data_IF_452230004673
#
_entry.id   IF_452230004673
#
_cell.length_a   1.000
_cell.length_b   1.000
_cell.length_c   1.000
_cell.angle_alpha   90.00
_cell.angle_beta   90.00
_cell.angle_gamma   90.00
#
_symmetry.space_group_name_H-M   'P 1'
#
loop_
_entity.id
_entity.type
_entity.pdbx_description
1 polymer ?
#
# COMPACT_ATOMS: atom_id res chain seq x y z
N UNK A 1 6.00 -14.14 -31.24
CA UNK A 1 5.04 -14.82 -29.83
C UNK A 1 4.82 -13.61 -28.72
N UNK A 2 6.58 -13.06 -28.11
CA UNK A 2 6.64 -12.27 -26.88
C UNK A 2 6.25 -11.23 -27.39
N UNK A 3 6.02 -10.48 -28.36
CA UNK A 3 5.06 -8.51 -28.84
C UNK A 3 3.91 -8.94 -28.40
N UNK A 4 2.87 -10.37 -29.03
CA UNK A 4 1.61 -10.51 -29.10
C UNK A 4 1.37 -10.71 -27.23
N UNK A 5 2.36 -11.43 -26.14
CA UNK A 5 2.07 -11.50 -24.86
C UNK A 5 2.63 -9.88 -24.14
N UNK A 6 3.31 -9.43 -24.47
CA UNK A 6 3.88 -8.13 -24.23
C UNK A 6 2.22 -7.01 -24.48
N UNK A 7 1.45 -6.99 -25.46
CA UNK A 7 0.27 -6.23 -25.67
C UNK A 7 -0.91 -6.68 -25.29
N UNK A 8 -1.25 -7.89 -24.76
CA UNK A 8 -2.24 -8.77 -23.68
C UNK A 8 -2.08 -8.00 -22.71
N UNK A 9 -0.84 -7.93 -21.61
CA UNK A 9 -0.43 -7.72 -20.81
C UNK A 9 -1.09 -6.26 -20.45
N UNK A 10 0.25 -4.98 -21.45
CA UNK A 10 -0.66 -3.85 -21.17
C UNK A 10 -1.95 -3.65 -21.66
N UNK A 11 -2.74 -4.50 -22.41
CA UNK A 11 -4.25 -4.29 -22.42
C UNK A 11 -5.43 -4.75 -21.02
N UNK A 12 -4.24 -6.12 -20.47
CA UNK A 12 -5.52 -6.71 -18.88
C UNK A 12 -4.84 -5.46 -18.38
N UNK A 13 -3.97 -4.62 -18.00
CA UNK A 13 -3.51 -3.52 -16.98
C UNK A 13 -4.17 -2.23 -17.00
N UNK A 14 -4.32 -1.76 -18.39
CA UNK A 14 -4.98 -0.18 -18.68
C UNK A 14 -6.80 -0.49 -18.45
N UNK A 15 -7.09 -1.93 -18.82
CA UNK A 15 -8.52 -2.61 -18.45
C UNK A 15 -8.47 -2.07 -16.85
N UNK A 16 -7.77 -3.16 -15.60
CA UNK A 16 -7.97 -3.13 -14.59
C UNK A 16 -7.84 -1.55 -13.90
N UNK A 17 -7.12 -1.07 -14.87
CA UNK A 17 -6.93 0.45 -14.12
C UNK A 17 -8.21 1.40 -14.06
N UNK A 18 -8.73 1.09 -15.88
CA UNK A 18 -9.78 1.73 -16.17
C UNK A 18 -11.31 1.67 -14.96
N UNK A 19 -11.38 0.16 -15.06
CA UNK A 19 -12.31 -0.02 -14.15
C UNK A 19 -12.34 0.44 -12.56
N UNK A 20 -10.52 -0.25 -11.95
CA UNK A 20 -10.34 0.68 -10.65
C UNK A 20 -10.59 2.21 -10.82
N UNK A 21 -10.72 3.11 -11.73
CA UNK A 21 -10.67 4.56 -11.85
C UNK A 21 -12.17 4.34 -12.05
N UNK A 22 -13.30 3.70 -12.86
CA UNK A 22 -14.75 3.75 -12.90
C UNK A 22 -15.61 3.83 -11.01
N UNK A 23 -14.78 3.01 -11.05
CA UNK A 23 -15.31 2.48 -9.49
C UNK A 23 -14.99 3.75 -8.57
N UNK A 24 -13.62 4.10 -8.49
CA UNK A 24 -13.41 5.54 -7.47
C UNK A 24 -14.12 6.96 -8.12
N UNK A 25 -14.48 6.92 -9.74
CA UNK A 25 -15.46 8.18 -9.83
C UNK A 25 -16.25 8.26 -9.37
N UNK A 26 -17.47 7.03 -9.58
CA UNK A 26 -18.65 6.83 -8.76
C UNK A 26 -18.68 6.93 -7.39
N UNK A 27 -17.61 6.07 -6.64
CA UNK A 27 -17.72 7.10 -5.39
C UNK A 27 -17.28 8.37 -5.00
N UNK A 28 -16.45 8.90 -5.90
CA UNK A 28 -16.50 10.76 -5.49
C UNK A 28 -17.31 11.44 -6.19
N UNK A 29 -17.97 10.45 -6.88
CA UNK A 29 -19.13 11.33 -7.27
C UNK A 29 -20.45 11.60 -6.52
N UNK A 30 -21.04 10.18 -5.89
CA UNK A 30 -21.92 10.28 -4.83
C UNK A 30 -21.49 10.82 -3.93
N UNK A 31 -20.16 10.65 -2.95
CA UNK A 31 -20.01 11.53 -2.05
C UNK A 31 -19.71 12.63 -2.31
N UNK A 32 -19.78 13.68 -2.94
CA UNK A 32 -19.76 15.10 -3.54
C UNK A 32 -21.07 15.07 -3.76
N UNK A 33 -22.10 14.73 -4.47
CA UNK A 33 -23.73 14.96 -4.43
C UNK A 33 -24.45 14.99 -3.46
N UNK A 34 -24.25 14.18 -2.49
CA UNK A 34 -24.29 14.14 -0.83
C UNK A 34 -23.61 14.79 -0.15
N UNK A 35 -22.39 15.84 -0.64
CA UNK A 35 -22.30 16.99 0.24
C UNK A 35 -23.01 18.37 -0.25
N UNK A 36 -23.25 18.20 -1.34
CA UNK A 36 -24.26 19.75 -2.28
C UNK A 36 -25.50 19.46 -1.89
N UNK A 37 -25.68 18.28 -1.32
CA UNK A 37 -27.58 18.50 -0.96
C UNK A 37 -27.54 18.49 0.24
N UNK A 38 -26.61 18.14 1.34
CA UNK A 38 -25.62 18.74 2.80
C UNK A 38 -26.11 20.47 2.95
N UNK A 39 -25.18 21.37 1.66
CA UNK A 39 -24.94 21.96 1.62
C UNK A 39 -26.26 23.18 1.26
N UNK A 40 -27.20 22.16 0.29
CA UNK A 40 -28.31 23.05 0.30
C UNK A 40 -29.51 22.65 1.05
N UNK A 41 -29.16 22.45 2.34
CA UNK A 41 -30.13 22.03 3.35
C UNK A 41 -31.12 20.92 3.11
N UNK A 42 -30.89 20.15 2.15
CA UNK A 42 -31.99 18.77 1.41
C UNK A 42 -31.62 17.63 2.54
N UNK A 43 -30.58 17.36 2.42
CA UNK A 43 -30.10 15.93 3.17
C UNK A 43 -29.69 16.39 4.91
N UNK A 44 -30.27 16.08 5.66
CA UNK A 44 -30.23 16.37 7.01
C UNK A 44 -29.66 14.76 7.81
N UNK A 45 -29.56 15.15 9.11
CA UNK A 45 -28.91 14.00 9.66
C UNK A 45 -27.47 13.40 9.28
N UNK A 46 -26.75 14.26 8.27
CA UNK A 46 -25.12 13.51 7.82
C UNK A 46 -24.33 14.87 8.00
N UNK A 47 -23.16 14.66 8.51
CA UNK A 47 -21.67 15.59 8.23
C UNK A 47 -21.14 15.60 7.36
N UNK A 48 -20.98 16.73 6.78
CA UNK A 48 -20.26 17.11 5.47
C UNK A 48 -18.62 16.33 5.88
N UNK A 49 -18.34 16.57 6.84
CA UNK A 49 -17.03 16.10 7.23
C UNK A 49 -16.60 14.85 6.74
N UNK A 50 -17.54 13.76 7.20
CA UNK A 50 -17.52 12.09 7.07
C UNK A 50 -17.88 12.13 5.37
N UNK A 51 -18.08 12.76 4.21
CA UNK A 51 -17.99 12.44 2.90
C UNK A 51 -16.93 13.01 2.58
N UNK A 52 -16.51 14.36 3.08
CA UNK A 52 -15.14 14.54 2.45
C UNK A 52 -13.73 13.46 3.00
N UNK A 53 -13.67 13.23 4.34
CA UNK A 53 -12.68 12.53 4.45
C UNK A 53 -13.40 10.61 3.92
N UNK A 54 -14.25 10.56 3.62
CA UNK A 54 -14.69 9.58 2.53
C UNK A 54 -13.71 9.35 1.55
N UNK A 55 -13.63 10.64 0.36
CA UNK A 55 -13.10 11.06 -0.41
C UNK A 55 -11.65 11.35 -0.10
N UNK A 56 -10.96 11.44 0.58
CA UNK A 56 -9.72 11.19 1.29
C UNK A 56 -9.07 10.09 1.12
N UNK A 57 -9.52 9.08 2.20
CA UNK A 57 -9.31 8.51 2.68
C UNK A 57 -8.95 6.90 1.16
N UNK A 58 -10.41 7.07 0.19
CA UNK A 58 -10.56 6.41 -0.50
C UNK A 58 -9.23 7.08 -1.89
N UNK A 59 -9.12 8.12 -2.08
CA UNK A 59 -8.31 8.70 -3.38
C UNK A 59 -6.48 8.36 -2.39
N UNK A 60 -6.48 8.42 -1.37
CA UNK A 60 -5.29 7.96 0.02
C UNK A 60 -4.55 6.68 -0.33
N UNK A 61 -5.78 5.74 -1.00
CA UNK A 61 -5.01 4.33 -0.64
C UNK A 61 -4.96 3.99 -2.21
N UNK A 62 -5.12 4.74 -3.02
CA UNK A 62 -4.55 4.97 -4.70
C UNK A 62 -3.04 5.60 -4.27
N UNK A 63 -2.72 6.53 -3.80
CA UNK A 63 -1.73 7.40 -3.68
C UNK A 63 -0.87 6.31 -3.01
N UNK A 64 -0.93 5.69 -1.93
CA UNK A 64 -0.40 4.66 -1.46
C UNK A 64 0.30 3.51 -2.01
N UNK A 65 -0.15 3.77 -3.26
CA UNK A 65 -0.01 2.67 -3.88
C UNK A 65 0.84 3.16 -5.33
N UNK A 66 1.13 4.15 -5.33
CA UNK A 66 2.02 5.05 -6.60
C UNK A 66 1.30 4.75 -7.50
N UNK A 67 -0.29 4.88 -7.56
CA UNK A 67 -1.29 4.71 -8.80
C UNK A 67 -1.19 6.50 -8.92
N UNK A 68 -0.67 7.24 -9.69
CA UNK A 68 -0.51 8.73 -10.04
C UNK A 68 -1.85 8.78 -10.76
N UNK A 69 -1.48 8.12 -11.92
CA UNK A 69 -2.86 8.41 -13.16
C UNK A 69 -4.33 8.64 -12.11
N UNK A 70 -4.54 7.39 -12.03
CA UNK A 70 -5.76 7.56 -11.26
C UNK A 70 -6.20 8.95 -10.12
N UNK A 71 -5.24 8.94 -9.38
CA UNK A 71 -5.43 10.15 -8.42
C UNK A 71 -4.97 11.54 -9.13
N UNK A 72 -4.57 11.42 -10.18
CA UNK A 72 -4.48 12.57 -10.96
C UNK A 72 -5.92 12.81 -11.58
N UNK A 73 -6.99 11.85 -11.70
CA UNK A 73 -8.15 12.11 -12.64
C UNK A 73 -9.18 12.02 -11.44
N UNK A 74 -8.49 11.74 -10.43
CA UNK A 74 -9.46 11.89 -8.91
C UNK A 74 -9.35 13.29 -8.37
N UNK A 75 -8.32 13.95 -8.45
CA UNK A 75 -7.79 15.42 -8.37
C UNK A 75 -8.82 16.40 -9.30
N UNK A 76 -8.90 16.26 -10.66
CA UNK A 76 -9.20 16.95 -11.30
C UNK A 76 -10.74 16.44 -11.49
N UNK A 77 -11.41 15.40 -10.96
CA UNK A 77 -12.93 15.70 -10.81
C UNK A 77 -13.21 16.32 -9.62
N UNK A 78 -12.28 16.54 -8.53
CA UNK A 78 -12.66 17.34 -7.61
C UNK A 78 -12.60 18.66 -7.84
N UNK A 79 -11.72 19.13 -9.03
CA UNK A 79 -12.03 20.28 -8.84
C UNK A 79 -12.80 20.91 -9.75
N UNK A 80 -13.04 19.79 -10.93
CA UNK A 80 -14.71 20.28 -11.72
C UNK A 80 -16.09 20.44 -10.87
N UNK A 81 -15.97 19.76 -9.90
CA UNK A 81 -17.46 19.83 -8.49
C UNK A 81 -16.82 21.31 -7.76
N UNK A 82 -15.80 21.39 -7.57
CA UNK A 82 -15.44 22.41 -6.55
C UNK A 82 -15.59 23.72 -7.64
N UNK A 83 -15.43 23.59 -9.25
CA UNK A 83 -15.85 25.37 -10.12
C UNK A 83 -17.24 24.87 -9.97
N UNK A 84 -17.91 23.78 -9.91
CA UNK A 84 -19.64 24.12 -10.40
C UNK A 84 -20.25 24.96 -8.51
N UNK A 85 -19.64 24.84 -7.82
CA UNK A 85 -20.47 24.94 -6.77
C UNK A 85 -19.52 26.09 -5.89
N UNK A 86 -20.56 27.39 -5.25
CA UNK A 86 -20.39 27.83 -4.31
C UNK A 86 -19.88 27.79 -3.16
N UNK A 87 -19.59 26.78 -2.59
CA UNK A 87 -19.31 25.82 -1.95
C UNK A 87 -18.49 25.16 -2.06
N UNK A 88 -16.80 24.98 -2.09
CA UNK A 88 -16.17 23.88 -2.92
C UNK A 88 -15.67 22.55 -1.84
N UNK A 89 -16.59 21.53 -2.50
CA UNK A 89 -16.60 19.87 -1.91
C UNK A 89 -15.38 19.90 -0.99
N UNK A 90 -14.40 20.05 -1.15
CA UNK A 90 -12.76 20.22 -0.91
C UNK A 90 -12.41 21.70 -0.56
N UNK A 91 -11.65 21.43 -0.04
CA UNK A 91 -11.09 23.07 -0.12
C UNK A 91 -9.50 22.78 -0.38
N UNK A 92 -8.88 24.24 -1.28
CA UNK A 92 -7.86 24.20 -1.81
C UNK A 92 -6.61 23.67 -0.69
N UNK A 93 -6.90 24.22 0.56
CA UNK A 93 -5.88 23.70 1.35
C UNK A 93 -5.82 22.76 2.00
N UNK A 94 -6.83 21.49 1.51
CA UNK A 94 -7.03 20.49 2.40
C UNK A 94 -5.61 19.28 1.44
N UNK A 95 -4.97 18.22 2.82
CA UNK A 95 -3.50 17.74 1.84
C UNK A 95 -4.16 16.64 0.87
N UNK A 96 -5.32 16.64 0.52
CA UNK A 96 -6.15 16.26 -1.11
C UNK A 96 -5.24 16.37 -1.82
N UNK A 97 -5.28 17.58 -2.24
CA UNK A 97 -4.69 18.20 -3.25
C UNK A 97 -2.89 18.08 -3.26
N UNK A 98 -2.45 17.14 -2.24
CA UNK A 98 -0.90 17.02 -2.06
C UNK A 98 -0.64 15.29 -2.76
N UNK A 99 -1.97 14.56 -2.95
CA UNK A 99 -2.11 13.61 -2.97
C UNK A 99 -1.16 12.76 -4.53
N UNK A 100 -1.28 13.56 -5.47
CA UNK A 100 -0.42 13.11 -7.03
C UNK A 100 0.99 13.29 -6.48
N UNK A 101 1.01 14.42 -5.90
CA UNK A 101 2.78 14.12 -5.45
C UNK A 101 3.05 12.95 -4.29
N UNK A 102 2.30 12.98 -3.66
CA UNK A 102 2.64 11.71 -2.28
C UNK A 102 2.56 10.22 -3.36
N UNK A 103 1.81 10.39 -4.25
CA UNK A 103 1.71 9.05 -5.30
C UNK A 103 2.89 8.94 -6.21
N UNK A 104 3.17 9.50 -6.63
CA UNK A 104 5.15 10.15 -7.68
C UNK A 104 6.17 9.40 -6.22
N UNK A 105 6.14 10.14 -5.28
CA UNK A 105 6.70 9.81 -4.24
C UNK A 105 6.62 8.41 -4.10
N UNK A 106 5.82 7.60 -3.62
CA UNK A 106 5.09 6.25 -3.47
C UNK A 106 5.80 5.09 -4.12
N UNK A 107 5.45 5.76 -5.95
CA UNK A 107 5.80 5.31 -6.84
C UNK A 107 7.51 5.01 -7.34
N UNK A 108 8.16 5.56 -6.68
CA UNK A 108 9.20 5.81 -6.99
C UNK A 108 10.21 4.65 -5.90
N UNK A 109 9.50 5.15 -4.89
CA UNK A 109 9.91 4.31 -3.48
C UNK A 109 9.61 2.62 -3.31
N UNK A 110 8.72 2.10 -4.20
CA UNK A 110 8.07 0.63 -4.75
C UNK A 110 9.05 0.19 -5.76
N UNK A 111 9.47 1.40 -6.81
CA UNK A 111 10.48 0.90 -7.67
C UNK A 111 11.94 0.58 -7.22
N UNK A 112 11.88 1.30 -6.39
CA UNK A 112 13.43 1.22 -5.68
C UNK A 112 13.07 0.02 -5.12
N UNK A 113 12.31 -0.14 -4.14
CA UNK A 113 12.00 -1.60 -3.15
C UNK A 113 12.19 -2.84 -4.20
N UNK A 114 11.36 -2.61 -5.13
CA UNK A 114 11.42 -3.85 -5.97
C UNK A 114 12.63 -3.87 -7.20
N UNK A 115 13.56 -2.71 -7.23
CA UNK A 115 14.75 -2.91 -7.90
C UNK A 115 15.60 -3.50 -6.75
N UNK A 116 15.49 -3.42 -5.17
CA UNK A 116 16.02 -3.94 -4.46
C UNK A 116 16.26 -5.54 -4.41
N UNK A 117 17.56 -5.98 -4.84
CA UNK A 117 17.72 -7.26 -4.54
C UNK A 117 17.48 -8.15 -3.12
N UNK A 118 17.13 -9.26 -3.24
CA UNK A 118 16.50 -9.86 -1.85
C UNK A 118 18.63 -10.12 -1.37
N UNK A 119 18.37 -9.84 -0.06
CA UNK A 119 20.12 -10.25 0.10
C UNK A 119 19.78 -11.09 1.53
N UNK A 120 20.76 -12.07 1.40
CA UNK A 120 20.37 -13.83 2.07
C UNK A 120 21.97 -13.72 2.70
N UNK A 121 21.87 -14.02 3.89
CA UNK A 121 23.19 -14.52 4.83
C UNK A 121 22.50 -15.93 5.30
N UNK A 122 23.71 -16.98 4.82
CA UNK A 122 23.69 -18.17 5.45
C UNK A 122 24.08 -18.20 6.92
N UNK A 123 23.55 -19.17 7.53
CA UNK A 123 23.94 -19.48 9.40
C UNK A 123 23.83 -20.74 9.30
N UNK A 124 24.34 -21.41 10.97
CA UNK A 124 24.29 -22.13 10.89
C UNK A 124 22.91 -23.03 10.93
N UNK A 125 22.57 -23.92 10.12
CA UNK A 125 20.90 -24.45 9.77
C UNK A 125 20.29 -23.86 8.98
N UNK A 126 20.24 -22.82 8.52
CA UNK A 126 19.64 -21.93 7.67
C UNK A 126 20.06 -20.58 6.63
N UNK A 127 18.98 -19.95 6.50
CA UNK A 127 19.41 -18.97 5.73
C UNK A 127 18.71 -17.47 6.30
N UNK A 128 19.17 -16.77 6.56
CA UNK A 128 17.80 -15.44 6.80
C UNK A 128 18.32 -14.31 5.53
N UNK A 129 16.46 -13.72 5.43
CA UNK A 129 16.66 -13.16 3.89
C UNK A 129 15.86 -11.73 4.06
N UNK A 130 16.21 -10.87 3.69
CA UNK A 130 15.58 -9.45 3.33
C UNK A 130 14.87 -9.40 2.40
N UNK A 131 13.83 -9.61 2.30
CA UNK A 131 12.45 -9.63 1.68
C UNK A 131 11.92 -8.37 1.54
N UNK A 132 12.64 -7.45 0.78
CA UNK A 132 12.47 -6.01 0.87
C UNK A 132 10.93 -5.83 0.14
N UNK A 133 10.60 -6.33 -1.10
CA UNK A 133 9.39 -6.13 -2.06
C UNK A 133 8.09 -7.02 -0.43
N UNK A 134 8.48 -8.04 0.33
CA UNK A 134 7.04 -8.26 0.70
C UNK A 134 7.43 -7.32 2.32
N UNK A 135 8.25 -6.63 2.41
CA UNK A 135 8.37 -6.31 3.94
C UNK A 135 8.51 -6.92 4.80
N UNK A 136 9.38 -7.81 4.57
CA UNK A 136 9.97 -9.10 5.56
C UNK A 136 11.17 -9.80 5.65
N UNK A 137 11.55 -9.62 6.89
CA UNK A 137 12.76 -10.59 7.57
C UNK A 137 12.40 -11.89 7.53
N UNK A 138 12.61 -13.05 6.94
CA UNK A 138 12.52 -14.61 6.62
C UNK A 138 13.82 -15.00 7.20
N UNK A 139 13.17 -16.46 8.32
CA UNK A 139 14.43 -16.94 8.65
C UNK A 139 14.15 -18.85 7.69
N UNK A 140 14.69 -18.36 7.08
CA UNK A 140 14.37 -20.14 6.43
C UNK A 140 15.44 -21.31 7.25
N UNK A 141 15.04 -22.15 8.00
CA UNK A 141 15.74 -23.29 8.49
C UNK A 141 16.11 -24.57 7.48
N UNK A 142 16.97 -25.28 7.39
CA UNK A 142 17.62 -26.62 6.48
C UNK A 142 16.62 -27.61 7.05
N UNK A 143 16.11 -27.82 8.32
CA UNK A 143 15.21 -28.60 8.66
C UNK A 143 14.03 -27.92 9.79
N UNK A 144 13.08 -28.45 10.22
CA UNK A 144 12.23 -28.56 11.14
C UNK A 144 13.20 -27.97 12.55
N UNK A 145 13.34 -26.65 13.07
CA UNK A 145 13.46 -26.45 14.28
C UNK A 145 12.71 -27.20 15.68
N UNK A 146 13.80 -27.34 16.16
CA UNK A 146 13.53 -27.57 17.92
C UNK A 146 11.92 -27.13 18.39
N UNK A 147 11.50 -27.22 19.54
CA UNK A 147 10.28 -27.13 20.28
C UNK A 147 11.12 -25.64 21.02
N UNK A 148 12.22 -26.01 21.43
CA UNK A 148 12.96 -24.93 22.01
C UNK A 148 13.40 -23.46 21.01
N UNK A 149 13.84 -23.75 20.09
CA UNK A 149 13.70 -22.57 19.36
C UNK A 149 12.44 -21.97 18.92
N UNK A 150 11.69 -22.71 18.21
CA UNK A 150 10.53 -22.38 17.60
C UNK A 150 9.44 -21.66 18.96
N UNK A 151 9.92 -21.86 20.32
CA UNK A 151 9.43 -21.25 21.14
C UNK A 151 9.64 -19.68 21.01
N UNK A 152 11.34 -20.01 21.11
CA UNK A 152 12.25 -18.99 21.36
C UNK A 152 11.92 -17.93 19.93
N UNK A 153 11.25 -18.15 18.91
CA UNK A 153 10.92 -17.02 17.27
C UNK A 153 9.82 -16.80 17.93
N UNK A 154 8.85 -17.20 18.23
CA UNK A 154 7.68 -16.86 18.96
C UNK A 154 7.51 -15.97 20.02
N UNK A 155 8.33 -15.79 20.94
CA UNK A 155 8.40 -15.10 21.87
C UNK A 155 9.30 -13.80 21.44
N UNK A 156 10.40 -13.90 20.18
CA UNK A 156 10.83 -12.85 19.44
C UNK A 156 10.22 -11.98 18.48
N UNK A 157 8.94 -12.55 18.46
CA UNK A 157 7.86 -12.07 17.46
C UNK A 157 8.12 -12.64 15.64
N UNK A 158 8.67 -13.64 15.56
CA UNK A 158 8.48 -14.14 14.73
C UNK A 158 6.95 -15.17 14.08
N UNK A 159 6.37 -14.96 13.07
CA UNK A 159 5.35 -15.86 12.97
C UNK A 159 5.98 -17.19 11.45
N UNK A 160 5.54 -18.37 11.82
CA UNK A 160 5.41 -19.37 10.80
C UNK A 160 4.91 -18.83 9.95
N UNK A 161 5.05 -19.16 8.47
CA UNK A 161 4.32 -18.91 7.44
C UNK A 161 4.59 -19.87 6.35
N UNK A 162 3.68 -20.86 6.40
CA UNK A 162 3.23 -21.99 5.33
C UNK A 162 3.99 -21.82 3.81
N UNK A 163 2.94 -21.03 3.29
CA UNK A 163 3.07 -20.92 2.26
C UNK A 163 4.94 -20.23 1.86
N UNK A 164 5.42 -19.93 2.54
CA UNK A 164 6.49 -19.48 2.61
C UNK A 164 7.76 -20.41 3.06
N UNK A 165 7.58 -21.17 3.59
CA UNK A 165 8.48 -22.05 4.48
C UNK A 165 9.41 -21.45 5.79
N UNK A 166 8.66 -20.05 5.94
CA UNK A 166 9.76 -19.45 6.80
C UNK A 166 9.02 -18.68 7.83
N UNK A 167 9.89 -18.48 9.23
CA UNK A 167 9.10 -17.86 10.37
C UNK A 167 9.98 -16.16 9.85
N UNK A 168 8.79 -15.64 9.81
CA UNK A 168 8.89 -14.29 9.23
C UNK A 168 8.27 -13.25 10.03
N UNK A 169 8.62 -11.66 10.14
CA UNK A 169 8.26 -10.63 11.10
C UNK A 169 8.38 -9.28 9.94
N UNK A 170 7.96 -8.92 10.01
CA UNK A 170 7.84 -7.15 9.26
C UNK A 170 9.46 -6.83 9.43
N UNK A 171 9.93 -6.14 8.20
CA UNK A 171 11.42 -6.08 8.09
C UNK A 171 11.63 -4.82 8.42
N UNK A 172 12.64 -4.52 9.88
CA UNK A 172 12.71 -3.63 10.90
C UNK A 172 13.74 -3.84 11.11
N UNK A 173 14.68 -2.78 11.55
CA UNK A 173 15.96 -2.76 12.19
C UNK A 173 15.60 -3.90 14.01
N UNK A 174 14.91 -3.59 14.59
CA UNK A 174 14.61 -4.69 15.69
C UNK A 174 14.73 -6.18 15.04
N UNK A 175 13.73 -5.75 13.74
CA UNK A 175 13.40 -7.54 13.19
C UNK A 175 14.84 -8.12 13.37
N UNK A 176 15.94 -7.33 12.57
CA UNK A 176 17.10 -7.62 12.84
C UNK A 176 17.88 -7.80 13.85
N UNK A 177 18.33 -7.08 14.59
CA UNK A 177 18.10 -7.35 16.34
C UNK A 177 17.94 -8.60 16.81
N UNK A 178 16.68 -8.83 16.81
CA UNK A 178 15.81 -9.81 17.22
C UNK A 178 16.33 -11.31 16.51
N UNK A 179 16.87 -11.39 15.16
CA UNK A 179 17.09 -12.54 14.45
C UNK A 179 18.44 -12.68 14.91
N UNK A 180 19.33 -11.62 14.91
CA UNK A 180 21.17 -11.68 15.68
C UNK A 180 20.43 -12.73 17.14
N UNK A 181 19.94 -12.04 18.16
CA UNK A 181 19.71 -12.67 19.07
C UNK A 181 19.51 -14.25 19.33
N UNK A 182 18.59 -14.66 18.53
CA UNK A 182 17.85 -15.67 18.65
C UNK A 182 18.89 -17.00 17.50
N UNK A 183 19.38 -16.75 16.67
CA UNK A 183 19.90 -17.12 15.70
C UNK A 183 21.75 -16.78 16.52
N UNK A 184 22.14 -16.27 17.17
CA UNK A 184 23.62 -16.02 17.87
C UNK A 184 24.49 -15.77 16.70
N UNK A 185 23.93 -14.43 15.84
CA UNK A 185 24.91 -14.39 14.44
C UNK A 185 25.46 -13.12 15.44
N UNK A 186 27.21 -13.12 14.57
CA UNK A 186 27.78 -11.94 14.65
C UNK A 186 27.08 -11.04 14.07
N UNK A 187 27.37 -9.43 14.23
CA UNK A 187 26.62 -8.33 14.06
C UNK A 187 26.64 -8.00 12.59
N UNK A 188 25.29 -7.86 11.56
CA UNK A 188 24.95 -7.96 9.95
C UNK A 188 24.53 -6.35 9.64
#
# INVERSE_FOLDING_TARGET
MKENERMKDVSNLEKHQEESWNRLKRDISSSAHTIHEIDAGRARGYSRALFVSSILNKVSTYAGKGEVEIVEKAVDLVREYNARSSKPVITARNRFFQLPEVARQNRLKLKEIREKEKREVAFEGGTLVWNYEADRLQILFDSIPNDGMRKELKASGFKWSPRQQAWQRQLTQNAVLAAQRVLNLNPL
#
